data_IF_774988243366
#
_entry.id   IF_774988243366
#
_cell.length_a   1.000
_cell.length_b   1.000
_cell.length_c   1.000
_cell.angle_alpha   90.00
_cell.angle_beta   90.00
_cell.angle_gamma   90.00
#
_symmetry.space_group_name_H-M   'P 1'
#
loop_
_entity.id
_entity.type
_entity.pdbx_description
1 polymer ?
#
# COMPACT_ATOMS: atom_id res chain seq x y z
N UNK A 1 -37.85 -9.03 12.90
CA UNK A 1 -36.60 -8.70 13.99
C UNK A 1 -35.11 -9.01 13.60
N UNK A 2 -34.71 -9.40 12.72
CA UNK A 2 -33.33 -9.48 11.77
C UNK A 2 -32.92 -8.35 11.36
N UNK A 3 -34.12 -7.58 10.67
CA UNK A 3 -33.50 -6.28 9.57
C UNK A 3 -32.39 -5.58 9.99
N UNK A 4 -32.56 -5.14 11.41
CA UNK A 4 -31.65 -3.76 11.97
C UNK A 4 -30.83 -4.87 12.07
N UNK A 5 -30.17 -5.47 12.48
CA UNK A 5 -28.81 -6.30 12.72
C UNK A 5 -28.24 -6.98 11.28
N UNK A 6 -28.67 -7.12 10.25
CA UNK A 6 -28.47 -6.62 8.79
C UNK A 6 -27.63 -5.79 8.12
N UNK A 7 -28.57 -4.80 8.63
CA UNK A 7 -28.65 -3.35 8.11
C UNK A 7 -27.33 -2.70 8.69
N UNK A 8 -26.93 -3.35 10.28
CA UNK A 8 -25.96 -2.69 10.87
C UNK A 8 -24.29 -3.26 10.14
N UNK A 9 -24.97 -4.65 9.72
CA UNK A 9 -23.70 -5.35 9.00
C UNK A 9 -23.07 -5.04 7.96
N UNK A 10 -23.94 -4.73 7.14
CA UNK A 10 -23.77 -4.11 5.95
C UNK A 10 -23.22 -2.76 5.75
N UNK A 11 -23.46 -2.05 6.57
CA UNK A 11 -23.06 -0.34 7.15
C UNK A 11 -21.69 -0.75 7.59
N UNK A 12 -21.51 -1.78 8.70
CA UNK A 12 -19.86 -1.76 9.06
C UNK A 12 -18.88 -2.76 7.91
N UNK A 13 -20.16 -3.39 7.30
CA UNK A 13 -18.76 -4.53 6.30
C UNK A 13 -18.23 -2.98 5.02
N UNK A 14 -18.89 -2.46 4.90
CA UNK A 14 -18.84 -1.03 3.87
C UNK A 14 -17.95 -0.29 4.06
N UNK A 15 -17.83 0.08 5.61
CA UNK A 15 -17.36 0.91 6.49
C UNK A 15 -15.85 0.75 6.07
N UNK A 16 -15.62 -0.65 6.67
CA UNK A 16 -14.30 -1.17 7.19
C UNK A 16 -13.38 -1.78 5.44
N UNK A 17 -14.67 -2.26 4.89
CA UNK A 17 -13.85 -2.77 3.73
C UNK A 17 -13.42 -2.17 2.88
N UNK A 18 -14.38 -1.05 2.17
CA UNK A 18 -14.11 -0.14 1.35
C UNK A 18 -13.03 0.84 1.31
N UNK A 19 -12.70 1.52 2.65
CA UNK A 19 -11.44 2.23 3.06
C UNK A 19 -10.25 1.03 3.17
N UNK A 20 -9.82 0.12 3.76
CA UNK A 20 -9.51 -1.13 3.36
C UNK A 20 -8.45 -0.77 2.26
N UNK A 21 -9.83 -1.58 1.31
CA UNK A 21 -9.42 -2.19 -0.29
C UNK A 21 -8.62 -0.62 -0.74
N UNK A 22 -9.28 0.72 -0.52
CA UNK A 22 -8.55 1.84 -0.94
C UNK A 22 -7.22 2.04 -1.00
N UNK A 23 -7.06 2.03 0.81
CA UNK A 23 -5.19 1.68 1.41
C UNK A 23 -4.25 0.86 0.39
N UNK A 24 -5.12 -0.36 0.55
CA UNK A 24 -4.23 -1.78 -0.17
C UNK A 24 -4.07 -1.09 -2.08
N UNK A 25 -4.90 -0.78 -2.44
CA UNK A 25 -5.07 -0.53 -3.67
C UNK A 25 -4.10 1.00 -3.55
N UNK A 26 -3.97 1.73 -2.82
CA UNK A 26 -2.82 3.20 -2.94
C UNK A 26 -1.03 2.05 -2.63
N UNK A 27 -1.21 1.25 -1.76
CA UNK A 27 0.37 0.81 -1.43
C UNK A 27 0.28 0.07 -2.91
N UNK A 28 -0.20 -0.55 -3.19
CA UNK A 28 0.20 -1.80 -4.48
C UNK A 28 0.45 -0.38 -5.71
N UNK A 29 -0.42 0.67 -5.94
CA UNK A 29 0.61 1.63 -7.04
C UNK A 29 1.25 2.27 -6.89
N UNK A 30 1.67 2.62 -5.49
CA UNK A 30 2.88 3.05 -5.09
C UNK A 30 4.09 2.60 -5.10
N UNK A 31 3.65 1.07 -5.06
CA UNK A 31 5.01 0.33 -5.53
C UNK A 31 5.04 -0.11 -6.80
N UNK A 32 4.08 -0.32 -7.59
CA UNK A 32 4.58 -0.39 -8.78
C UNK A 32 4.72 1.51 -9.73
N UNK A 33 4.19 2.43 -9.25
CA UNK A 33 4.96 3.53 -9.90
C UNK A 33 6.42 4.08 -9.47
N UNK A 34 7.31 3.07 -8.52
CA UNK A 34 8.52 3.13 -8.17
C UNK A 34 9.45 2.81 -9.45
N UNK A 35 10.16 3.81 -9.99
CA UNK A 35 10.95 3.39 -11.02
C UNK A 35 12.48 3.42 -10.79
N UNK A 36 13.40 2.83 -11.43
CA UNK A 36 14.96 2.91 -11.01
C UNK A 36 15.08 4.41 -11.27
N UNK A 37 16.37 4.68 -10.37
CA UNK A 37 16.99 6.31 -10.33
C UNK A 37 15.83 6.99 -9.41
N UNK A 38 14.64 6.40 -8.69
CA UNK A 38 13.48 7.74 -7.48
C UNK A 38 14.18 7.48 -6.57
N UNK A 39 14.25 8.31 -5.39
CA UNK A 39 14.86 8.45 -4.45
C UNK A 39 13.73 7.99 -3.31
N UNK A 40 13.57 7.18 -2.62
CA UNK A 40 12.86 6.44 -1.78
C UNK A 40 13.31 6.37 -0.42
N UNK A 41 12.25 5.99 0.61
CA UNK A 41 12.29 6.49 2.18
C UNK A 41 11.47 4.99 2.39
N UNK A 42 12.60 4.46 3.23
CA UNK A 42 12.31 2.75 3.56
C UNK A 42 11.36 2.87 4.87
N UNK A 43 10.33 2.47 5.26
CA UNK A 43 9.98 2.05 6.54
C UNK A 43 10.85 2.17 7.83
N UNK A 44 11.72 1.69 8.04
CA UNK A 44 12.89 2.43 8.59
C UNK A 44 13.46 3.51 8.96
N UNK A 45 13.25 4.54 7.77
CA UNK A 45 13.67 5.84 7.80
C UNK A 45 15.00 5.97 6.93
N UNK A 46 15.41 4.92 6.22
CA UNK A 46 16.62 4.62 5.61
C UNK A 46 16.42 5.67 4.31
N UNK A 47 16.85 7.07 3.78
CA UNK A 47 16.72 6.95 2.29
C UNK A 47 17.68 6.42 1.18
N UNK A 48 17.27 6.04 0.70
CA UNK A 48 18.31 4.96 -0.80
C UNK A 48 17.20 5.90 -2.08
N UNK A 49 18.47 5.15 -2.98
CA UNK A 49 17.80 4.94 -4.46
C UNK A 49 17.55 4.10 -5.03
N UNK A 50 16.75 4.20 -5.98
CA UNK A 50 16.12 2.89 -6.67
C UNK A 50 17.32 2.18 -7.56
N UNK A 51 18.31 1.39 -7.48
CA UNK A 51 19.24 0.77 -8.32
C UNK A 51 18.50 -0.52 -9.52
N UNK A 52 17.51 -0.99 -9.34
CA UNK A 52 16.59 -2.08 -10.26
C UNK A 52 15.69 -2.22 -9.73
N UNK A 53 14.77 -2.92 -10.27
CA UNK A 53 12.96 -3.15 -9.85
C UNK A 53 12.54 -4.44 -10.89
N UNK A 54 12.48 -5.84 -9.93
CA UNK A 54 12.27 -6.65 -10.55
C UNK A 54 11.12 -7.09 -10.20
N UNK A 55 10.31 -8.29 -10.13
CA UNK A 55 8.84 -8.42 -10.28
C UNK A 55 8.50 -8.52 -8.82
N UNK A 56 9.38 -9.00 -7.61
CA UNK A 56 9.19 -9.62 -6.43
C UNK A 56 9.69 -8.67 -5.66
N UNK A 57 11.32 -7.67 -6.11
CA UNK A 57 11.89 -7.05 -5.37
C UNK A 57 12.53 -5.89 -5.55
N UNK A 58 13.09 -5.14 -4.85
CA UNK A 58 13.46 -3.53 -5.79
C UNK A 58 15.27 -3.89 -4.87
N UNK A 59 16.07 -3.63 -5.77
CA UNK A 59 17.48 -3.46 -5.27
C UNK A 59 17.82 -1.65 -5.05
N UNK A 60 17.83 -1.28 -3.78
CA UNK A 60 18.04 0.16 -3.41
C UNK A 60 19.51 0.18 -3.00
N UNK A 61 20.04 1.35 -3.91
CA UNK A 61 20.96 1.51 -3.26
C UNK A 61 21.20 2.58 -2.37
N UNK A 62 21.76 2.67 -1.09
CA UNK A 62 21.45 3.02 0.40
C UNK A 62 22.99 3.88 -0.13
N UNK A 63 22.52 5.48 -0.18
CA UNK A 63 24.31 6.37 -0.35
C UNK A 63 24.41 6.48 1.78
N UNK A 64 25.47 5.82 2.06
CA UNK A 64 25.74 6.49 3.22
C UNK A 64 26.13 7.36 3.81
#
# INVERSE_FOLDING_TARGET
>A
MFLPLLLIFLVFYLFIIRPQQKREKKRKAMIEAVKRGDKVVTAGGIHAKVHQVDESSVLLDVDG
#
